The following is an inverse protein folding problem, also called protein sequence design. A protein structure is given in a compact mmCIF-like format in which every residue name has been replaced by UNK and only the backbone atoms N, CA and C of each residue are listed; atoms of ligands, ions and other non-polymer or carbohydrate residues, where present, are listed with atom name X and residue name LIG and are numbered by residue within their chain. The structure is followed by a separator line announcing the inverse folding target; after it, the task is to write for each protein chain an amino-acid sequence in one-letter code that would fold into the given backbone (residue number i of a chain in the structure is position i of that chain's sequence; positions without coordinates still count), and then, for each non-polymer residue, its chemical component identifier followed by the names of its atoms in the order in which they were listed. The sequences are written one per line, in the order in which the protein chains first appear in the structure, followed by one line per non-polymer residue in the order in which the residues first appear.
data_IF_309483409828
#
_entry.id   IF_309483409828
#
_cell.length_a   1.000
_cell.length_b   1.000
_cell.length_c   1.000
_cell.angle_alpha   90.00
_cell.angle_beta   90.00
_cell.angle_gamma   90.00
#
_symmetry.space_group_name_H-M   'P 1'
#
loop_
_entity.id
_entity.type
_entity.pdbx_description
1 polymer ?
#
# COMPACT_ATOMS: atom_id res chain seq x y z
N UNK A 1 16.15 2.03 -48.38
CA UNK A 1 16.49 0.98 -48.60
C UNK A 1 16.77 0.64 -47.23
N UNK A 2 17.04 -1.02 -47.29
CA UNK A 2 17.20 -1.86 -45.84
C UNK A 2 16.25 -1.59 -44.67
N UNK A 3 15.29 -2.59 -44.11
CA UNK A 3 15.51 -2.97 -43.07
C UNK A 3 16.32 -3.62 -42.47
N UNK A 4 16.49 -3.22 -41.33
CA UNK A 4 17.35 -4.21 -40.18
C UNK A 4 16.65 -4.72 -38.68
N UNK A 5 16.53 -6.00 -38.67
CA UNK A 5 15.67 -7.24 -37.63
C UNK A 5 17.37 -7.19 -36.53
N UNK A 6 16.22 -6.67 -35.58
CA UNK A 6 17.39 -6.91 -34.68
C UNK A 6 17.29 -8.31 -33.80
N UNK A 7 18.49 -9.21 -33.84
CA UNK A 7 18.49 -10.76 -33.15
C UNK A 7 18.51 -10.68 -31.82
N UNK A 8 18.10 -12.22 -31.11
CA UNK A 8 17.93 -12.05 -29.82
C UNK A 8 19.21 -12.70 -29.41
N UNK A 9 19.43 -11.95 -27.71
CA UNK A 9 20.75 -12.35 -27.35
C UNK A 9 21.08 -13.57 -26.86
N UNK A 10 22.19 -14.34 -26.39
CA UNK A 10 22.28 -15.47 -26.32
C UNK A 10 22.33 -15.38 -24.72
N UNK A 11 22.10 -16.76 -24.29
CA UNK A 11 22.26 -16.89 -22.71
C UNK A 11 23.29 -17.83 -22.56
N UNK A 12 24.06 -17.31 -21.73
CA UNK A 12 25.22 -17.26 -21.06
C UNK A 12 25.02 -18.88 -20.08
N UNK A 13 25.24 -20.43 -20.61
CA UNK A 13 25.38 -21.43 -19.63
C UNK A 13 26.94 -21.48 -18.74
N UNK A 14 26.94 -21.44 -17.98
CA UNK A 14 27.75 -21.62 -17.19
C UNK A 14 27.91 -23.44 -17.48
N UNK A 15 28.91 -23.49 -17.91
CA UNK A 15 29.46 -25.36 -18.01
C UNK A 15 30.34 -25.72 -16.84
N UNK A 16 29.90 -25.89 -15.83
CA UNK A 16 30.85 -26.78 -14.47
C UNK A 16 31.15 -28.17 -15.07
N UNK A 17 32.65 -28.34 -15.52
CA UNK A 17 33.79 -29.02 -15.29
C UNK A 17 33.33 -30.24 -14.57
N UNK A 18 33.55 -31.32 -14.98
CA UNK A 18 33.68 -32.52 -14.07
C UNK A 18 35.06 -32.85 -13.88
N UNK A 19 35.92 -33.44 -13.46
CA UNK A 19 36.82 -34.41 -13.15
C UNK A 19 36.76 -36.27 -13.28
N UNK A 20 37.57 -36.88 -13.84
CA UNK A 20 36.99 -38.38 -13.88
C UNK A 20 37.99 -39.09 -13.29
N UNK A 21 36.71 -40.37 -12.36
CA UNK A 21 37.67 -41.49 -12.13
C UNK A 21 36.57 -42.64 -11.53
N UNK A 22 37.04 -43.68 -11.43
CA UNK A 22 36.64 -44.31 -12.44
C UNK A 22 35.50 -46.09 -11.73
N UNK A 23 35.63 -46.85 -12.63
CA UNK A 23 34.31 -48.03 -12.73
C UNK A 23 33.82 -48.97 -11.58
N UNK A 24 32.64 -48.70 -11.57
CA UNK A 24 32.17 -50.27 -10.95
C UNK A 24 31.16 -50.02 -9.82
N UNK A 25 29.66 -49.66 -10.78
CA UNK A 25 28.84 -50.51 -9.91
C UNK A 25 27.39 -49.88 -10.81
N UNK A 26 26.62 -50.54 -11.03
CA UNK A 26 25.25 -50.84 -11.72
C UNK A 26 24.51 -49.90 -11.38
N UNK A 27 23.68 -49.37 -12.88
CA UNK A 27 22.82 -47.84 -12.33
C UNK A 27 21.53 -48.14 -11.86
N UNK A 28 21.49 -48.08 -10.89
CA UNK A 28 19.91 -47.57 -10.07
C UNK A 28 19.32 -46.30 -10.73
N UNK A 29 17.96 -46.42 -10.87
CA UNK A 29 17.29 -45.58 -11.83
C UNK A 29 17.05 -43.93 -11.07
N UNK A 30 17.15 -43.26 -11.37
CA UNK A 30 17.17 -41.70 -10.54
C UNK A 30 15.88 -41.47 -10.63
N UNK A 31 14.95 -41.39 -9.22
CA UNK A 31 14.24 -40.67 -9.61
C UNK A 31 13.76 -39.50 -9.73
N UNK A 32 12.98 -38.69 -10.87
CA UNK A 32 13.32 -37.61 -11.44
C UNK A 32 12.79 -36.32 -10.08
N UNK A 33 13.58 -35.35 -9.29
CA UNK A 33 13.24 -34.67 -8.48
C UNK A 33 12.69 -33.79 -9.56
N UNK A 34 11.48 -33.29 -9.54
CA UNK A 34 10.57 -32.22 -10.55
C UNK A 34 11.19 -30.80 -9.20
N UNK A 35 12.32 -30.31 -10.06
CA UNK A 35 12.77 -29.36 -9.86
C UNK A 35 11.44 -27.94 -10.29
N UNK A 36 10.65 -28.32 -9.08
CA UNK A 36 9.74 -26.80 -9.28
C UNK A 36 10.29 -25.67 -9.77
N UNK A 37 10.52 -24.91 -10.57
CA UNK A 37 10.70 -23.59 -11.07
C UNK A 37 9.44 -22.30 -10.58
N UNK A 38 9.48 -21.84 -9.86
CA UNK A 38 8.46 -21.07 -9.16
C UNK A 38 9.22 -19.98 -10.34
N UNK A 39 7.91 -19.90 -11.04
CA UNK A 39 7.85 -18.64 -11.72
C UNK A 39 7.26 -17.91 -11.29
N UNK A 40 7.72 -16.56 -10.23
CA UNK A 40 6.75 -15.07 -10.11
C UNK A 40 6.39 -14.95 -11.41
N UNK A 41 4.76 -14.98 -11.77
CA UNK A 41 4.49 -14.45 -12.60
C UNK A 41 4.55 -12.67 -12.26
N UNK A 42 5.24 -12.20 -13.17
CA UNK A 42 4.95 -10.57 -13.09
C UNK A 42 3.57 -10.35 -13.49
N UNK A 43 3.15 -9.99 -12.30
CA UNK A 43 1.51 -9.72 -12.80
C UNK A 43 1.45 -8.41 -13.57
N UNK A 44 0.58 -8.33 -15.07
CA UNK A 44 0.66 -7.06 -15.96
C UNK A 44 0.30 -6.20 -14.88
N UNK A 45 1.03 -4.79 -15.07
CA UNK A 45 0.69 -3.41 -14.37
C UNK A 45 -0.79 -3.18 -14.69
N UNK A 46 -1.64 -2.95 -13.61
CA UNK A 46 -2.69 -2.61 -13.63
C UNK A 46 -2.98 -0.90 -14.50
N UNK A 47 -4.33 -1.09 -15.61
CA UNK A 47 -4.36 -0.37 -16.19
C UNK A 47 -4.75 1.37 -15.48
N UNK A 48 -3.83 1.82 -16.28
CA UNK A 48 -4.18 3.36 -15.56
C UNK A 48 -5.86 4.25 -15.68
N UNK A 49 -6.60 4.43 -14.95
CA UNK A 49 -7.58 5.17 -15.25
C UNK A 49 -9.11 4.23 -15.21
N UNK A 50 -8.90 2.98 -15.31
CA UNK A 50 -10.00 2.17 -15.36
C UNK A 50 -10.05 1.51 -13.84
N UNK A 51 -11.16 1.43 -13.12
CA UNK A 51 -11.88 1.46 -11.72
C UNK A 51 -12.18 -0.28 -12.18
N UNK A 52 -11.48 -1.01 -10.76
CA UNK A 52 -11.82 -2.09 -10.45
C UNK A 52 -13.00 -2.53 -10.04
N UNK A 53 -14.05 -3.26 -10.37
CA UNK A 53 -15.26 -3.55 -9.58
C UNK A 53 -15.37 -4.28 -8.24
N UNK A 54 -15.44 -3.69 -7.11
CA UNK A 54 -15.19 -4.30 -5.84
C UNK A 54 -16.64 -4.86 -5.12
N UNK A 55 -16.83 -6.17 -4.69
CA UNK A 55 -18.03 -6.42 -4.28
C UNK A 55 -17.75 -6.75 -2.82
N UNK A 56 -18.25 -5.76 -1.90
CA UNK A 56 -18.33 -5.43 -0.62
C UNK A 56 -19.07 -6.28 0.36
N UNK A 57 -18.76 -7.24 1.01
CA UNK A 57 -19.93 -7.83 2.27
C UNK A 57 -20.44 -6.86 3.23
N UNK A 58 -21.52 -7.34 3.58
CA UNK A 58 -21.68 -6.49 4.70
C UNK A 58 -20.86 -6.14 6.11
N UNK A 59 -20.13 -6.88 6.33
CA UNK A 59 -18.81 -6.73 7.33
C UNK A 59 -17.41 -5.99 6.82
N UNK A 60 -17.47 -5.65 5.17
CA UNK A 60 -16.44 -4.47 4.81
C UNK A 60 -17.18 -3.39 5.10
N UNK A 61 -18.53 -2.97 5.08
CA UNK A 61 -19.27 -1.87 5.01
C UNK A 61 -19.16 -1.54 6.00
N UNK A 62 -19.68 -2.59 7.19
CA UNK A 62 -19.53 -2.48 8.50
C UNK A 62 -18.26 -1.39 9.06
N UNK A 63 -16.49 -2.25 8.82
CA UNK A 63 -15.34 -1.54 8.96
C UNK A 63 -15.36 -0.26 8.39
N UNK A 64 -15.97 0.12 7.12
CA UNK A 64 -15.69 1.64 5.88
C UNK A 64 -16.76 2.61 6.72
N UNK A 65 -17.96 2.32 7.30
CA UNK A 65 -18.62 3.11 8.08
C UNK A 65 -18.06 3.74 9.00
N UNK A 66 -17.42 2.62 10.17
CA UNK A 66 -16.90 2.83 11.27
C UNK A 66 -15.72 4.02 11.11
N UNK A 67 -14.37 3.66 10.18
CA UNK A 67 -13.51 4.31 9.88
C UNK A 67 -14.23 5.97 9.40
N UNK A 68 -15.28 6.17 8.32
CA UNK A 68 -15.57 6.67 7.95
C UNK A 68 -16.24 8.11 8.61
N UNK A 69 -16.60 7.66 9.84
CA UNK A 69 -17.69 7.94 10.62
C UNK A 69 -16.62 8.57 12.06
N UNK A 70 -15.17 8.17 12.13
CA UNK A 70 -14.22 8.79 12.94
C UNK A 70 -13.18 9.65 12.14
N UNK A 71 -13.51 9.87 10.54
CA UNK A 71 -12.49 10.54 9.37
C UNK A 71 -13.69 11.94 9.61
N UNK A 72 -15.03 11.95 9.35
CA UNK A 72 -16.19 12.75 9.54
C UNK A 72 -15.75 14.03 10.99
N UNK A 73 -15.29 13.75 11.84
CA UNK A 73 -15.02 14.50 13.01
C UNK A 73 -14.04 14.93 12.54
N UNK A 74 -13.02 14.87 11.47
CA UNK A 74 -12.24 15.84 11.02
C UNK A 74 -12.80 16.82 9.85
N UNK A 75 -13.95 16.17 9.43
CA UNK A 75 -13.73 16.77 7.48
C UNK A 75 -14.96 18.19 7.65
N UNK A 76 -15.07 18.15 9.18
CA UNK A 76 -15.69 19.73 8.95
C UNK A 76 -15.02 21.05 9.34
N UNK A 77 -13.72 21.18 9.31
CA UNK A 77 -13.10 21.76 9.93
C UNK A 77 -12.89 23.06 8.69
N UNK A 78 -13.30 23.07 7.27
CA UNK A 78 -13.37 23.58 6.21
C UNK A 78 -14.10 24.20 5.61
N UNK A 79 -14.29 25.81 6.29
CA UNK A 79 -14.60 26.87 6.31
C UNK A 79 -15.89 27.08 6.33
N UNK A 80 -16.34 28.13 6.81
CA UNK A 80 -17.90 28.29 6.69
C UNK A 80 -18.85 28.60 5.47
N UNK A 81 -19.29 27.66 5.08
CA UNK A 81 -20.69 27.86 4.17
C UNK A 81 -20.88 27.88 5.13
N UNK A 82 -21.91 29.08 5.29
CA UNK A 82 -23.65 29.42 5.52
C UNK A 82 -24.43 28.29 6.05
N UNK A 83 -24.61 27.92 6.92
CA UNK A 83 -25.27 27.50 7.35
C UNK A 83 -26.66 27.46 6.45
N UNK A 84 -27.02 26.75 5.47
CA UNK A 84 -28.24 26.43 5.22
C UNK A 84 -29.02 25.64 6.43
N UNK A 85 -30.50 25.50 6.66
CA UNK A 85 -31.41 25.00 7.88
C UNK A 85 -30.50 23.54 7.49
N UNK A 86 -30.03 23.03 8.40
CA UNK A 86 -30.20 21.91 8.58
C UNK A 86 -31.36 20.65 8.45
N UNK A 87 -31.03 20.46 7.45
CA UNK A 87 -32.18 18.70 7.03
C UNK A 87 -30.92 18.28 7.88
N UNK A 88 -31.86 17.54 8.72
CA UNK A 88 -30.82 16.31 9.40
C UNK A 88 -30.53 15.62 8.02
N UNK A 89 -29.11 15.67 7.45
CA UNK A 89 -28.77 14.84 7.12
C UNK A 89 -28.58 13.36 8.19
N UNK A 90 -29.82 12.24 7.75
CA UNK A 90 -30.39 11.19 8.89
C UNK A 90 -28.39 10.64 8.87
N UNK A 91 -28.21 10.38 9.86
CA UNK A 91 -26.93 10.31 10.20
C UNK A 91 -27.28 8.34 9.47
N UNK A 92 -26.12 8.05 8.50
CA UNK A 92 -26.21 7.25 7.53
C UNK A 92 -25.83 5.89 8.07
N UNK A 93 -26.54 4.91 7.98
CA UNK A 93 -26.43 4.10 8.70
C UNK A 93 -24.97 3.49 8.22
N UNK A 94 -24.45 2.43 9.51
CA UNK A 94 -22.87 2.38 9.29
C UNK A 94 -23.29 1.16 8.05
N UNK A 95 -23.84 0.51 7.52
CA UNK A 95 -24.43 -0.63 6.26
C UNK A 95 -24.75 0.36 5.04
N UNK A 96 -24.96 1.63 4.94
CA UNK A 96 -25.01 2.75 4.06
C UNK A 96 -23.70 3.08 3.44
N UNK A 97 -23.18 2.55 4.05
CA UNK A 97 -21.59 3.64 3.82
C UNK A 97 -21.31 2.44 2.53
N UNK A 98 -20.60 2.64 1.53
CA UNK A 98 -19.86 2.15 0.37
C UNK A 98 -18.18 3.00 0.27
N UNK A 99 -17.35 2.35 -0.61
CA UNK A 99 -16.24 2.97 -0.46
C UNK A 99 -16.01 4.09 -1.20
N UNK A 100 -16.63 4.74 -2.08
CA UNK A 100 -16.65 6.31 -2.67
C UNK A 100 -17.21 7.40 -1.74
N UNK A 101 -18.00 6.76 -0.35
CA UNK A 101 -18.38 7.73 0.49
C UNK A 101 -17.37 7.76 1.12
N UNK A 102 -16.07 6.65 1.36
CA UNK A 102 -15.38 6.60 2.35
C UNK A 102 -14.08 7.47 1.87
N UNK A 103 -13.34 7.45 0.94
CA UNK A 103 -12.83 8.03 -0.27
C UNK A 103 -13.37 9.71 -0.17
N UNK A 104 -14.96 10.30 -0.36
CA UNK A 104 -14.93 11.49 -0.18
C UNK A 104 -14.71 11.90 0.88
N UNK A 105 -14.81 10.92 1.89
CA UNK A 105 -14.62 11.99 3.58
C UNK A 105 -13.31 12.00 3.85
N UNK A 106 -12.54 11.51 3.12
CA UNK A 106 -10.79 11.12 3.09
C UNK A 106 -10.62 12.51 2.69
N UNK A 107 -11.29 12.88 1.19
CA UNK A 107 -11.24 14.60 0.42
C UNK A 107 -11.47 15.57 1.21
N UNK A 108 -12.73 15.11 2.07
CA UNK A 108 -13.24 16.36 2.46
C UNK A 108 -11.99 16.86 3.89
N UNK A 109 -11.63 16.03 4.83
CA UNK A 109 -10.20 16.02 5.79
C UNK A 109 -9.17 16.92 5.03
N UNK A 110 -8.81 16.61 3.66
CA UNK A 110 -7.93 17.50 3.16
C UNK A 110 -8.71 18.98 3.03
N UNK A 111 -9.15 19.26 2.84
CA UNK A 111 -9.90 20.86 2.52
C UNK A 111 -9.45 21.69 3.74
N UNK A 112 -8.80 22.72 3.39
CA UNK A 112 -8.10 23.52 4.02
C UNK A 112 -6.74 22.84 5.09
N UNK A 113 -6.07 22.06 5.38
CA UNK A 113 -5.44 21.77 5.75
C UNK A 113 -3.83 21.89 5.31
N UNK A 114 -2.83 22.11 5.73
CA UNK A 114 -1.64 21.78 5.70
C UNK A 114 -1.44 20.30 5.28
N UNK A 115 -0.27 19.63 4.74
CA UNK A 115 -0.05 18.34 4.96
C UNK A 115 0.19 18.01 6.28
N UNK A 116 0.68 18.75 7.00
CA UNK A 116 0.92 18.18 8.25
C UNK A 116 -0.28 17.67 9.18
N UNK A 117 -1.28 19.25 8.97
CA UNK A 117 -2.28 18.14 9.73
C UNK A 117 -3.32 17.69 9.29
N UNK A 118 -3.47 17.30 7.42
CA UNK A 118 -3.68 16.19 7.16
C UNK A 118 -3.23 15.12 7.70
N UNK A 119 -1.73 14.69 7.82
CA UNK A 119 -1.41 13.73 8.37
C UNK A 119 -1.43 13.49 9.73
N UNK A 120 -1.70 14.31 10.68
CA UNK A 120 -2.13 14.17 12.15
C UNK A 120 -3.43 13.75 11.97
N UNK A 121 -4.14 14.80 11.13
CA UNK A 121 -5.76 13.93 11.83
C UNK A 121 -6.02 12.52 11.04
N UNK A 122 -5.47 11.69 10.52
CA UNK A 122 -5.28 10.09 9.94
C UNK A 122 -4.77 9.63 11.14
N UNK A 123 -3.42 10.20 11.12
CA UNK A 123 -3.03 9.37 12.75
C UNK A 123 -3.60 9.53 14.21
N UNK A 124 -4.57 10.46 14.21
CA UNK A 124 -5.55 10.59 15.41
C UNK A 124 -6.42 9.70 15.43
N UNK A 125 -7.18 9.54 13.59
CA UNK A 125 -7.96 8.48 13.45
C UNK A 125 -7.70 6.98 13.83
N UNK A 126 -6.25 6.31 13.38
CA UNK A 126 -5.90 5.38 13.48
C UNK A 126 -5.73 4.95 14.67
N UNK A 127 -5.28 6.21 15.89
CA UNK A 127 -4.83 6.06 17.37
C UNK A 127 -6.47 5.72 17.89
N UNK A 128 -7.32 6.41 17.67
CA UNK A 128 -8.42 6.16 18.39
C UNK A 128 -9.55 4.98 18.31
N UNK A 129 -8.42 3.89 17.10
CA UNK A 129 -8.87 2.50 16.90
C UNK A 129 -8.76 1.48 18.14
N UNK A 130 -7.34 2.20 18.22
CA UNK A 130 -6.77 1.25 19.28
C UNK A 130 -7.66 1.57 20.68
N UNK A 131 -7.74 0.53 21.54
CA UNK A 131 -8.15 0.27 22.80
C UNK A 131 -7.34 1.58 23.55
N UNK A 132 -7.80 2.03 24.72
CA UNK A 132 -7.04 2.84 25.55
C UNK A 132 -5.66 2.20 26.64
N UNK A 133 -4.40 2.77 26.26
CA UNK A 133 -3.35 2.66 26.52
C UNK A 133 -2.57 1.65 25.71
N UNK A 134 -3.22 0.83 25.18
CA UNK A 134 -2.81 0.03 23.75
C UNK A 134 -1.16 0.27 23.03
N UNK A 135 -1.08 1.54 22.91
CA UNK A 135 0.10 1.63 21.60
C UNK A 135 1.27 1.45 22.54
N UNK A 136 1.51 2.11 23.97
CA UNK A 136 2.74 1.48 24.91
C UNK A 136 2.59 0.56 25.11
N UNK A 137 1.47 -0.29 25.59
CA UNK A 137 1.29 -1.39 25.72
C UNK A 137 2.31 -2.82 24.70
N UNK A 138 1.42 -2.12 23.14
CA UNK A 138 2.25 -2.74 21.82
C UNK A 138 3.77 -2.59 21.63
N UNK A 139 4.13 -1.50 22.27
CA UNK A 139 5.56 -1.43 21.81
C UNK A 139 6.41 -2.03 23.14
N UNK A 140 5.89 -2.60 23.95
CA UNK A 140 6.90 -4.09 24.67
C UNK A 140 5.83 -5.26 24.80
N UNK A 141 5.08 -5.60 23.91
CA UNK A 141 4.87 -7.00 23.53
C UNK A 141 5.01 -7.30 22.35
N UNK A 142 5.84 -6.50 21.60
CA UNK A 142 5.81 -6.57 19.95
C UNK A 142 7.31 -5.91 19.68
N UNK A 143 8.50 -6.35 19.93
CA UNK A 143 9.80 -6.27 19.44
C UNK A 143 9.63 -6.27 18.31
N UNK A 144 10.15 -5.26 16.99
CA UNK A 144 10.52 -5.36 15.89
C UNK A 144 11.29 -6.66 15.63
N UNK A 145 10.66 -8.08 16.22
CA UNK A 145 11.04 -9.10 15.09
C UNK A 145 11.28 -9.64 14.07
N UNK A 146 11.66 -10.63 13.44
CA UNK A 146 11.29 -10.81 12.05
C UNK A 146 9.80 -11.65 12.22
N UNK A 147 9.60 -12.36 13.17
CA UNK A 147 8.22 -12.75 13.37
C UNK A 147 6.88 -12.27 13.31
N UNK A 148 7.25 -11.10 14.13
CA UNK A 148 6.36 -9.64 14.37
C UNK A 148 6.56 -8.86 12.88
N UNK A 149 7.61 -9.05 12.24
CA UNK A 149 7.29 -8.22 11.19
C UNK A 149 6.79 -9.45 10.19
N UNK A 150 6.89 -10.54 9.51
CA UNK A 150 5.95 -11.72 9.35
C UNK A 150 4.53 -11.90 9.53
N UNK A 151 4.51 -11.97 10.57
CA UNK A 151 2.66 -12.01 11.37
C UNK A 151 1.78 -10.83 10.77
N UNK A 152 2.62 -9.55 10.94
CA UNK A 152 1.78 -8.17 10.42
C UNK A 152 1.77 -8.83 8.91
N UNK A 153 2.64 -8.97 8.08
CA UNK A 153 1.90 -8.97 6.79
C UNK A 153 1.29 -10.06 6.60
N UNK A 154 1.40 -11.13 7.05
CA UNK A 154 0.47 -12.37 6.80
C UNK A 154 -0.98 -11.79 7.32
N UNK A 155 -0.96 -10.92 8.51
CA UNK A 155 -2.25 -10.15 9.00
C UNK A 155 -3.12 -9.22 7.99
N UNK A 156 -2.18 -8.93 7.37
CA UNK A 156 -2.63 -7.44 6.63
C UNK A 156 -3.42 -7.49 5.08
N UNK A 157 -2.70 -9.10 4.38
CA UNK A 157 -3.62 -9.79 3.40
C UNK A 157 -4.67 -9.55 3.66
N UNK A 158 -5.61 -10.27 4.73
CA UNK A 158 -6.68 -10.61 4.73
C UNK A 158 -8.08 -9.59 5.36
N UNK A 159 -7.30 -8.96 6.59
CA UNK A 159 -7.66 -8.05 7.26
C UNK A 159 -8.05 -6.69 6.24
N UNK A 160 -7.24 -5.98 5.66
CA UNK A 160 -7.23 -4.62 4.44
C UNK A 160 -7.22 -5.11 3.36
N UNK A 161 -7.77 -6.25 3.14
CA UNK A 161 -8.53 -6.39 1.51
C UNK A 161 -9.39 -5.57 0.98
N UNK A 162 -10.52 -5.00 2.06
CA UNK A 162 -11.82 -4.37 1.82
C UNK A 162 -11.37 -2.55 1.42
N UNK A 163 -10.06 -2.69 1.76
CA UNK A 163 -9.46 -1.55 2.17
C UNK A 163 -8.26 -0.91 1.14
N UNK A 164 -7.37 -1.58 0.88
CA UNK A 164 -6.33 -1.75 -0.26
C UNK A 164 -6.38 -2.69 -1.42
N UNK A 165 -7.55 -3.55 -1.71
CA UNK A 165 -7.66 -4.38 -2.50
C UNK A 165 -6.59 -5.83 -2.43
N UNK A 166 -6.36 -6.73 -3.96
CA UNK A 166 -5.54 -7.84 -3.67
C UNK A 166 -4.67 -7.89 -3.56
N UNK A 167 -4.16 -8.20 -2.11
CA UNK A 167 -2.86 -8.23 -1.65
C UNK A 167 -2.15 -9.92 -1.64
N UNK A 168 -1.17 -9.78 -1.58
CA UNK A 168 -0.29 -11.27 -1.39
C UNK A 168 1.42 -10.47 -0.61
N UNK A 169 1.68 -11.77 0.43
CA UNK A 169 2.67 -11.83 0.83
C UNK A 169 3.86 -12.01 0.11
N UNK A 170 5.19 -11.10 0.06
CA UNK A 170 6.29 -11.75 -0.98
C UNK A 170 7.44 -11.29 0.27
N UNK A 171 8.88 -12.13 -0.34
CA UNK A 171 9.66 -12.66 0.40
C UNK A 171 10.69 -10.69 0.29
N UNK A 172 10.79 -10.02 0.90
CA UNK A 172 11.59 -9.12 0.74
C UNK A 172 13.48 -9.14 1.63
N UNK A 173 13.95 -8.07 1.55
CA UNK A 173 15.20 -8.30 2.19
C UNK A 173 15.59 -6.75 3.11
N UNK A 174 15.30 -7.13 4.75
CA UNK A 174 16.06 -6.17 5.63
C UNK A 174 16.81 -6.39 6.38
N UNK A 175 17.72 -5.58 6.36
CA UNK A 175 19.05 -5.59 7.04
C UNK A 175 19.72 -6.51 6.79
N UNK A 176 19.44 -7.36 5.50
CA UNK A 176 20.57 -8.26 4.93
C UNK A 176 20.07 -9.51 5.45
N UNK A 177 18.57 -9.09 6.02
CA UNK A 177 17.93 -10.58 6.25
C UNK A 177 16.82 -11.08 5.45
N UNK A 178 16.73 -12.18 4.91
CA UNK A 178 15.39 -12.32 3.66
C UNK A 178 14.25 -13.25 4.62
N UNK A 179 12.76 -12.25 4.67
CA UNK A 179 12.01 -12.78 5.04
C UNK A 179 10.40 -12.37 4.54
N UNK A 180 9.60 -12.98 4.64
CA UNK A 180 8.17 -13.10 4.34
C UNK A 180 7.53 -11.55 4.90
N UNK A 181 7.70 -10.53 4.82
CA UNK A 181 7.41 -9.03 5.66
C UNK A 181 7.11 -8.30 4.84
N UNK A 182 6.65 -8.45 3.53
CA UNK A 182 6.46 -7.60 2.12
C UNK A 182 5.24 -8.19 1.99
N UNK A 183 4.35 -7.17 2.20
CA UNK A 183 2.95 -6.99 1.25
C UNK A 183 2.89 -6.18 -0.02
N UNK A 184 2.80 -6.93 -0.94
CA UNK A 184 2.34 -6.57 -2.70
C UNK A 184 0.62 -6.61 -2.94
N UNK A 185 0.43 -4.87 -2.71
CA UNK A 185 -0.79 -4.78 -3.32
C UNK A 185 -1.01 -4.89 -4.83
N UNK A 186 -1.93 -5.58 -5.41
CA UNK A 186 -1.31 -5.45 -7.09
C UNK A 186 -2.47 -4.27 -7.62
N UNK A 187 -3.11 -3.54 -7.29
CA UNK A 187 -3.45 -2.31 -7.29
C UNK A 187 -4.36 -2.20 -6.16
N UNK A 188 -3.77 -0.70 -5.93
CA UNK A 188 -4.61 -0.25 -4.46
C UNK A 188 -5.52 0.42 -4.74
N UNK A 189 -6.50 -0.07 -4.38
CA UNK A 189 -8.20 0.36 -4.44
C UNK A 189 -7.80 2.08 -4.06
N UNK A 190 -7.69 2.36 -2.72
CA UNK A 190 -7.67 4.12 -2.18
C UNK A 190 -6.74 4.41 -3.11
N UNK A 191 -5.98 4.17 -4.06
CA UNK A 191 -5.21 5.17 -5.04
C UNK A 191 -6.12 5.02 -6.14
N UNK A 192 -6.36 3.98 -6.65
CA UNK A 192 -7.54 4.04 -7.53
C UNK A 192 -8.62 4.73 -7.56
N UNK A 193 -9.13 4.71 -6.93
CA UNK A 193 -10.81 5.24 -6.25
C UNK A 193 -10.53 6.65 -5.77
N UNK A 194 -9.33 7.30 -5.69
CA UNK A 194 -8.86 8.30 -5.33
C UNK A 194 -8.01 9.35 -6.54
N UNK A 195 -7.80 8.59 -7.28
CA UNK A 195 -6.93 8.99 -8.03
C UNK A 195 -6.31 10.57 -7.52
N UNK A 196 -5.62 10.50 -6.53
CA UNK A 196 -5.30 11.37 -6.32
C UNK A 196 -3.54 11.08 -5.13
N UNK A 197 -2.21 11.58 -6.08
CA UNK A 197 -1.17 11.34 -5.52
C UNK A 197 -0.69 11.63 -3.99
N UNK A 198 -1.59 13.07 -4.10
CA UNK A 198 -1.70 13.75 -2.49
C UNK A 198 -2.08 12.74 -1.20
N UNK A 199 -3.37 12.17 -1.63
CA UNK A 199 -4.63 11.32 -0.86
C UNK A 199 -3.19 10.34 -0.65
N UNK A 200 -2.82 9.63 -1.34
CA UNK A 200 -2.30 8.92 -1.43
C UNK A 200 -0.87 8.61 -0.24
N UNK A 201 -0.29 10.23 -0.22
CA UNK A 201 0.92 10.42 0.14
C UNK A 201 0.08 10.64 1.77
N UNK A 202 -0.30 11.88 1.72
CA UNK A 202 -0.49 12.30 3.26
C UNK A 202 -1.64 11.99 3.96
N UNK A 203 -2.70 10.89 3.31
CA UNK A 203 -3.76 10.18 4.06
C UNK A 203 -3.75 8.69 4.25
N UNK A 204 -2.67 8.25 3.62
CA UNK A 204 -2.57 6.75 3.91
C UNK A 204 -1.33 6.33 3.88
N UNK A 205 0.33 6.89 3.21
CA UNK A 205 1.49 5.79 3.54
C UNK A 205 2.02 7.03 4.53
N UNK A 206 2.07 8.12 5.05
CA UNK A 206 2.98 9.09 5.83
C UNK A 206 1.50 8.76 7.59
N UNK A 207 0.97 8.84 7.21
CA UNK A 207 0.26 8.39 8.77
C UNK A 207 0.10 6.81 9.05
N UNK A 208 0.43 6.07 7.88
CA UNK A 208 0.44 4.76 8.51
C UNK A 208 1.81 3.96 8.80
N UNK A 209 2.57 4.33 8.18
CA UNK A 209 3.94 4.32 8.24
C UNK A 209 4.75 5.20 9.70
N UNK A 210 4.02 6.30 9.95
CA UNK A 210 4.33 7.12 11.43
C UNK A 210 3.48 5.75 12.45
N UNK A 211 2.03 5.52 12.11
CA UNK A 211 1.28 4.71 13.66
C UNK A 211 2.43 3.82 13.78
N UNK A 212 2.43 2.98 12.56
CA UNK A 212 3.29 1.59 13.04
C UNK A 212 4.72 1.99 13.59
N UNK A 213 5.81 2.70 13.02
CA UNK A 213 6.73 3.43 13.65
C UNK A 213 7.14 3.55 14.61
N UNK A 214 5.94 4.61 14.65
CA UNK A 214 6.04 5.80 16.20
C UNK A 214 5.02 5.21 17.44
N UNK A 215 3.98 4.38 17.03
CA UNK A 215 2.83 4.02 18.11
C UNK A 215 3.02 2.25 18.05
N UNK A 216 3.28 1.71 17.24
CA UNK A 216 3.33 0.28 17.19
C UNK A 216 4.65 -0.54 17.24
N UNK A 217 5.32 0.42 17.38
CA UNK A 217 6.93 0.52 17.46
C UNK A 217 7.30 -0.66 16.25
N UNK A 218 6.64 -0.84 15.30
CA UNK A 218 7.28 -1.82 14.03
C UNK A 218 7.87 -1.10 12.86
N UNK A 219 8.22 -0.97 12.49
CA UNK A 219 8.83 -0.20 11.39
C UNK A 219 8.42 -0.85 10.12
N UNK A 220 7.93 0.16 9.40
CA UNK A 220 6.62 0.21 8.27
C UNK A 220 7.51 1.03 6.71
N UNK A 221 7.85 0.64 5.73
CA UNK A 221 7.76 1.58 4.63
C UNK A 221 6.39 1.02 3.79
N UNK A 222 5.86 2.14 3.00
CA UNK A 222 4.97 1.75 1.93
C UNK A 222 5.37 2.64 0.66
N UNK A 223 5.48 1.91 -0.56
CA UNK A 223 6.11 2.43 -1.32
C UNK A 223 4.83 1.99 -2.37
N UNK A 224 3.82 2.68 -2.87
CA UNK A 224 3.06 3.47 -3.85
C UNK A 224 3.89 3.69 -5.19
N UNK A 225 3.50 2.39 -6.50
CA UNK A 225 3.73 3.09 -7.97
C UNK A 225 2.72 3.35 -8.25
N UNK A 226 3.14 4.91 -8.57
CA UNK A 226 2.05 5.94 -9.25
C UNK A 226 1.45 5.70 -11.07
N UNK A 227 2.64 5.05 -11.47
CA UNK A 227 2.20 4.20 -12.56
C UNK A 227 0.82 3.19 -13.08
N UNK A 228 0.80 2.26 -11.85
CA UNK A 228 0.21 0.69 -12.19
C UNK A 228 -0.41 0.61 -10.91
N UNK A 229 -0.92 1.68 -10.55
CA UNK A 229 -1.49 2.16 -8.79
C UNK A 229 -1.09 0.95 -7.58
N UNK A 230 0.01 -0.18 -7.87
CA UNK A 230 0.41 -1.13 -6.58
C UNK A 230 1.26 -0.41 -5.64
N UNK A 231 1.13 -1.41 -4.46
CA UNK A 231 1.61 -0.64 -3.68
C UNK A 231 2.59 -1.86 -2.69
N UNK A 232 3.66 -1.83 -2.54
CA UNK A 232 4.22 -2.49 -1.59
C UNK A 232 4.21 -1.80 0.07
N UNK A 233 3.98 -2.75 1.15
CA UNK A 233 4.45 -2.58 2.47
C UNK A 233 5.32 -3.30 2.97
N UNK A 234 6.65 -3.22 3.50
CA UNK A 234 7.39 -3.80 4.30
C UNK A 234 7.78 -3.17 5.36
N UNK A 235 7.54 -4.76 5.96
CA UNK A 235 7.37 -4.48 7.84
C UNK A 235 8.87 -4.65 7.98
N UNK A 236 9.07 -4.26 9.14
CA UNK A 236 10.52 -4.19 9.37
C UNK A 236 11.42 -2.96 8.78
N UNK A 237 11.12 -2.49 7.68
CA UNK A 237 12.06 -1.58 7.18
C UNK A 237 11.52 -0.09 7.73
N UNK A 238 12.82 0.54 7.83
CA UNK A 238 12.23 1.75 8.80
C UNK A 238 11.93 2.64 6.84
N UNK A 239 10.90 3.68 7.52
CA UNK A 239 10.70 4.69 6.27
C UNK A 239 11.43 6.09 6.29
N UNK A 240 12.14 5.70 4.74
CA UNK A 240 12.51 7.27 4.63
C UNK A 240 11.76 8.58 5.49
N UNK A 241 13.16 9.48 5.46
CA UNK A 241 12.91 10.99 6.12
C UNK A 241 11.90 11.46 4.39
N UNK A 242 11.18 12.20 4.70
CA UNK A 242 10.13 12.43 3.63
C UNK A 242 10.42 13.24 2.76
N UNK A 243 11.63 14.10 2.85
CA UNK A 243 12.80 14.88 1.70
C UNK A 243 13.45 14.07 0.78
N UNK A 244 13.58 12.74 0.86
CA UNK A 244 14.34 11.51 0.30
C UNK A 244 13.05 10.53 -0.32
N UNK A 245 12.13 10.69 0.29
CA UNK A 245 11.10 10.16 -0.59
C UNK A 245 10.56 10.35 -1.57
N UNK A 246 11.21 8.90 -2.67
CA UNK A 246 10.23 9.19 -4.07
C UNK A 246 9.16 9.50 -3.96
N UNK A 247 7.70 9.04 -3.17
CA UNK A 247 6.29 9.37 -3.45
C UNK A 247 6.51 11.21 -3.53
N UNK A 248 6.91 11.67 -1.98
CA UNK A 248 7.32 13.19 -1.74
C UNK A 248 7.12 14.33 -2.96
N UNK A 249 7.85 13.37 -4.30
CA UNK A 249 8.15 14.14 -5.16
C UNK A 249 7.07 14.15 -6.40
N UNK A 250 6.33 13.06 -6.89
CA UNK A 250 5.51 13.10 -7.29
C UNK A 250 4.50 14.00 -8.08
N UNK A 251 4.38 14.03 -9.72
CA UNK A 251 3.35 14.90 -9.94
C UNK A 251 1.97 14.44 -9.83
N UNK A 252 1.15 15.54 -10.74
CA UNK A 252 -0.23 14.90 -9.87
C UNK A 252 -0.95 14.15 -11.26
N UNK A 253 -1.72 13.32 -11.39
CA UNK A 253 -1.67 12.49 -12.50
C UNK A 253 -2.87 13.35 -13.48
N UNK A 254 -2.35 13.16 -14.95
CA UNK A 254 -2.46 14.55 -15.62
C UNK A 254 -3.85 13.87 -16.28
N UNK A 255 -4.41 12.83 -16.21
CA UNK A 255 -5.50 12.71 -16.86
C UNK A 255 -6.88 12.56 -15.88
N UNK A 256 -6.74 12.33 -14.69
CA UNK A 256 -7.17 12.35 -13.43
C UNK A 256 -7.56 13.47 -12.43
N UNK A 257 -6.62 14.06 -12.12
CA UNK A 257 -6.54 15.18 -11.31
C UNK A 257 -6.44 16.62 -12.01
N UNK A 258 -7.73 17.32 -11.59
CA UNK A 258 -8.08 18.95 -12.45
C UNK A 258 -7.09 19.84 -11.89
N UNK A 259 -6.10 19.74 -10.79
CA UNK A 259 -4.95 20.58 -10.15
C UNK A 259 -3.33 20.07 -11.15
N UNK A 260 -3.80 18.88 -11.77
CA UNK A 260 -2.51 18.64 -13.16
C UNK A 260 -2.34 19.74 -13.72
N UNK A 261 -0.84 20.06 -13.57
CA UNK A 261 -0.32 21.13 -14.59
C UNK A 261 0.75 20.47 -15.28
N UNK A 262 0.51 20.13 -16.64
CA UNK A 262 1.53 19.12 -17.23
C UNK A 262 3.24 19.52 -17.24
N UNK A 263 3.64 21.04 -16.77
CA UNK A 263 4.71 21.49 -16.64
C UNK A 263 5.53 21.37 -15.22
N UNK A 264 4.33 21.21 -13.70
CA UNK A 264 4.55 20.92 -12.73
C UNK A 264 5.40 19.47 -12.49
N UNK A 265 6.91 19.26 -11.96
CA UNK A 265 7.42 18.45 -11.50
C UNK A 265 6.77 17.80 -9.87
N UNK A 266 6.08 18.34 -9.41
CA UNK A 266 5.41 17.74 -8.20
C UNK A 266 4.01 17.94 -7.57
N UNK A 267 3.20 17.55 -7.36
CA UNK A 267 2.20 17.74 -6.96
C UNK A 267 2.05 18.66 -5.84
N UNK A 268 1.18 19.60 -6.43
CA UNK A 268 0.67 21.07 -5.45
C UNK A 268 0.41 20.50 -3.75
N UNK A 269 -0.16 19.34 -4.01
CA UNK A 269 -1.11 18.72 -2.54
C UNK A 269 0.67 17.87 -1.46
N UNK A 270 1.52 17.73 -2.09
CA UNK A 270 2.69 17.45 -1.28
C UNK A 270 3.67 18.15 -0.73
N UNK A 271 3.14 19.47 -1.61
CA UNK A 271 4.15 20.91 -0.82
C UNK A 271 3.31 21.26 0.69
#
# INVERSE_FOLDING_TARGET
MAAATARPMELCFASRAATPTPAGMAPARPKKRRAGTVRCAATAPAPMGEKTEYRDGPLERAFMGLFARKMEKYATGGGKRKQQPAEKEKEKAVWEWDYENFVDVSRRVMVGRTRAQQQEAVREVLLSMLPPGAPEQFRKLFPPTRWACEFNAALTVPFFHWLVGPSEVIEVEVNGVKQKSGVLIKKCRYLENSGCVGMCVNMCKIPTQDFFTNEFGLPLTMNPNFEDMSCEMIYGQVPPPLEEDPASKQPCYPNLCSMSTPSAPVCPKLQ
#
